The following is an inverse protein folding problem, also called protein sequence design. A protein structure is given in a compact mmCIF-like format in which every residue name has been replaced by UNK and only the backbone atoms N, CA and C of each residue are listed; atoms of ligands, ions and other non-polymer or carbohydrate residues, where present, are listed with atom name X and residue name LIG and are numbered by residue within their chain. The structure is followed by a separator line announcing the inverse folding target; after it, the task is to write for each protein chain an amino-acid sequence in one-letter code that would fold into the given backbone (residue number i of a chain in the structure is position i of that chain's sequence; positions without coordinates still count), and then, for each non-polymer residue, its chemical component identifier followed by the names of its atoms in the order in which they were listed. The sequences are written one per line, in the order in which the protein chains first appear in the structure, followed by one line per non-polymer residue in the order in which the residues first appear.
data_IF_855279655481
#
_entry.id   IF_855279655481
#
_cell.length_a   1.000
_cell.length_b   1.000
_cell.length_c   1.000
_cell.angle_alpha   90.00
_cell.angle_beta   90.00
_cell.angle_gamma   90.00
#
_symmetry.space_group_name_H-M   'P 1'
#
loop_
_entity.id
_entity.type
_entity.pdbx_description
1 polymer ?
#
# COMPACT_ATOMS: atom_id res chain seq x y z
N UNK A 1 -8.12 -8.68 2.49
CA UNK A 1 -7.46 -7.43 3.48
C UNK A 1 -6.70 -8.05 4.29
N UNK A 2 -5.30 -7.78 4.38
CA UNK A 2 -4.28 -7.79 5.24
C UNK A 2 -3.98 -6.69 5.53
N UNK A 3 -3.50 -6.43 7.43
CA UNK A 3 -2.86 -5.97 8.36
C UNK A 3 -1.57 -6.14 8.78
N UNK A 4 -0.83 -5.00 8.91
CA UNK A 4 0.49 -5.56 9.05
C UNK A 4 0.75 -4.61 10.13
N UNK A 5 1.65 -4.88 10.96
CA UNK A 5 1.20 -3.98 12.46
C UNK A 5 2.80 -3.59 12.96
N UNK A 6 3.82 -2.86 12.90
CA UNK A 6 5.15 -2.94 13.34
C UNK A 6 4.45 -2.01 14.53
N UNK A 7 5.97 -2.15 15.53
CA UNK A 7 5.45 -1.67 17.25
C UNK A 7 6.47 -1.69 17.53
N UNK A 8 6.79 -0.45 18.19
CA UNK A 8 8.38 -0.30 19.48
C UNK A 8 10.02 -0.63 18.55
N UNK A 9 9.91 0.40 17.32
CA UNK A 9 11.14 0.12 16.39
C UNK A 9 11.90 1.63 16.44
N UNK A 10 11.33 3.33 17.06
CA UNK A 10 11.75 3.99 17.53
C UNK A 10 10.83 4.52 18.66
N UNK A 11 11.29 5.39 19.06
CA UNK A 11 10.43 6.14 19.87
C UNK A 11 11.67 7.27 20.59
N UNK A 12 11.06 7.67 21.40
CA UNK A 12 11.11 9.51 22.34
C UNK A 12 10.64 9.25 23.80
N UNK A 13 12.23 9.51 24.32
CA UNK A 13 11.36 9.85 26.00
C UNK A 13 10.57 11.11 26.22
N UNK A 14 9.44 11.59 26.37
CA UNK A 14 9.22 12.63 26.94
C UNK A 14 8.56 12.31 28.25
N UNK A 15 8.82 13.85 28.84
CA UNK A 15 8.24 13.95 30.60
C UNK A 15 8.42 12.17 31.19
N UNK A 16 9.36 11.65 31.09
CA UNK A 16 9.50 10.06 31.54
C UNK A 16 8.54 9.37 31.12
N UNK A 17 7.56 9.64 30.16
CA UNK A 17 6.81 8.69 29.59
C UNK A 17 7.65 8.41 27.78
N UNK A 18 7.40 7.70 27.73
CA UNK A 18 8.17 6.67 26.53
C UNK A 18 6.92 6.74 25.34
N UNK A 19 7.37 7.45 24.19
CA UNK A 19 6.38 7.81 23.49
C UNK A 19 6.66 6.75 22.09
N UNK A 20 5.98 6.10 21.61
CA UNK A 20 6.40 5.21 19.95
C UNK A 20 5.94 5.82 18.89
N UNK A 21 6.97 6.39 18.18
CA UNK A 21 6.42 7.06 16.83
C UNK A 21 6.50 5.72 15.72
N UNK A 22 6.54 4.58 16.37
CA UNK A 22 6.80 3.50 15.18
C UNK A 22 5.36 2.63 14.93
N UNK A 23 4.40 2.73 15.73
CA UNK A 23 3.10 2.73 15.56
C UNK A 23 2.82 3.01 13.36
N UNK A 24 3.14 2.19 12.84
CA UNK A 24 3.19 1.74 11.28
C UNK A 24 1.71 0.59 11.26
N UNK A 25 0.79 1.11 10.59
CA UNK A 25 -0.40 0.04 10.37
C UNK A 25 -0.38 0.28 8.90
N UNK A 26 -0.20 -0.68 8.36
CA UNK A 26 -0.48 -0.91 6.60
C UNK A 26 -1.70 -1.63 6.65
N UNK A 27 -2.63 -1.15 5.13
CA UNK A 27 -3.49 -1.69 4.51
C UNK A 27 -3.16 -2.21 3.40
N UNK A 28 -3.57 -3.91 3.10
CA UNK A 28 -3.69 -4.03 1.87
C UNK A 28 -4.72 -4.56 1.02
N UNK A 29 -5.28 -4.69 -0.03
CA UNK A 29 -6.25 -5.12 -0.60
C UNK A 29 -5.47 -5.59 -2.49
N UNK A 30 -5.96 -6.82 -2.17
CA UNK A 30 -5.28 -6.95 -4.00
C UNK A 30 -6.65 -8.02 -4.22
N UNK A 31 -6.94 -7.49 -5.98
CA UNK A 31 -8.34 -8.39 -6.56
C UNK A 31 -7.55 -8.68 -7.93
N UNK A 32 -7.91 -10.01 -8.30
CA UNK A 32 -7.68 -10.32 -9.26
C UNK A 32 -9.06 -11.05 -10.17
N UNK A 33 -9.66 -10.15 -10.88
CA UNK A 33 -10.12 -10.86 -12.27
C UNK A 33 -9.65 -11.62 -13.12
N UNK A 34 -10.22 -12.73 -13.69
CA UNK A 34 -9.45 -13.75 -14.68
C UNK A 34 -10.75 -14.36 -15.18
N UNK A 35 -10.94 -13.05 -16.46
CA UNK A 35 -11.74 -13.58 -17.53
C UNK A 35 -11.27 -14.87 -18.54
N UNK A 36 -9.80 -15.13 -18.55
CA UNK A 36 -9.55 -16.32 -19.71
C UNK A 36 -9.99 -17.91 -18.91
N UNK A 37 -10.07 -17.93 -17.13
CA UNK A 37 -10.81 -19.13 -17.05
C UNK A 37 -11.97 -19.43 -17.84
N UNK A 38 -12.75 -18.42 -18.65
CA UNK A 38 -14.42 -18.87 -18.99
C UNK A 38 -14.00 -18.69 -20.20
N UNK A 39 -13.18 -17.95 -21.13
CA UNK A 39 -12.99 -17.35 -22.30
C UNK A 39 -11.50 -17.33 -22.33
N UNK A 40 -10.61 -18.51 -22.75
CA UNK A 40 -9.15 -18.66 -22.68
C UNK A 40 -8.81 -17.67 -24.04
N UNK A 41 -9.32 -17.40 -25.20
CA UNK A 41 -8.65 -16.80 -26.11
C UNK A 41 -9.11 -14.88 -26.17
N UNK A 42 -9.92 -14.46 -25.79
CA UNK A 42 -10.61 -13.49 -25.51
C UNK A 42 -10.89 -12.69 -24.15
N UNK A 43 -10.57 -13.53 -22.96
CA UNK A 43 -10.91 -13.27 -21.48
C UNK A 43 -9.60 -12.31 -21.34
N UNK A 44 -9.97 -11.73 -20.49
CA UNK A 44 -8.79 -10.53 -20.31
C UNK A 44 -8.30 -10.71 -18.52
N UNK A 45 -7.49 -10.61 -17.93
CA UNK A 45 -7.10 -10.93 -16.72
C UNK A 45 -6.67 -9.30 -16.39
N UNK A 46 -7.63 -9.15 -15.08
CA UNK A 46 -7.16 -7.16 -14.92
C UNK A 46 -6.52 -7.70 -12.95
N UNK A 47 -5.76 -7.15 -12.54
CA UNK A 47 -5.72 -6.95 -10.90
C UNK A 47 -5.70 -5.42 -11.00
N UNK A 48 -6.13 -5.28 -9.07
CA UNK A 48 -6.09 -4.41 -8.80
C UNK A 48 -5.31 -4.18 -7.80
N UNK A 49 -4.37 -3.11 -7.05
CA UNK A 49 -4.00 -3.03 -6.54
C UNK A 49 -3.84 -2.04 -5.49
N UNK A 50 -3.81 -2.09 -3.85
CA UNK A 50 -4.32 -0.57 -3.12
C UNK A 50 -3.27 -0.88 -1.75
N UNK A 51 -2.22 -0.43 -1.01
CA UNK A 51 -1.79 -0.19 0.03
C UNK A 51 -2.18 0.91 0.64
N UNK A 52 -2.30 1.44 1.79
CA UNK A 52 -2.44 2.58 1.98
C UNK A 52 -1.93 1.72 3.75
N UNK A 53 -0.78 2.79 4.08
CA UNK A 53 -0.16 2.77 5.49
C UNK A 53 -0.27 4.37 6.40
N UNK A 54 -0.57 3.89 7.46
CA UNK A 54 -0.72 5.19 8.33
C UNK A 54 0.03 4.86 9.36
N UNK A 55 1.12 5.97 9.85
CA UNK A 55 2.25 5.89 10.67
C UNK A 55 2.19 7.37 11.26
N UNK A 56 2.16 7.59 12.28
CA UNK A 56 2.72 8.61 13.12
C UNK A 56 3.51 9.81 12.07
N UNK A 57 2.98 11.09 11.93
CA UNK A 57 3.91 11.64 10.57
C UNK A 57 3.86 11.71 9.30
N UNK A 58 3.97 10.45 8.90
CA UNK A 58 3.61 9.91 7.61
C UNK A 58 2.29 9.38 6.87
N UNK A 59 1.82 9.50 5.69
CA UNK A 59 1.03 9.27 4.91
C UNK A 59 1.20 8.65 3.98
N UNK A 60 1.18 7.25 3.05
CA UNK A 60 1.98 6.64 2.26
C UNK A 60 0.25 6.01 1.27
N UNK A 61 0.15 6.18 0.07
CA UNK A 61 -0.63 5.60 -0.44
C UNK A 61 -0.42 5.31 -1.84
N UNK A 62 -0.70 4.02 -2.23
CA UNK A 62 -0.37 3.76 -3.55
C UNK A 62 -1.96 3.02 -4.10
N UNK A 63 -2.07 2.89 -5.10
CA UNK A 63 -3.01 2.27 -5.71
C UNK A 63 -2.33 1.64 -7.43
N UNK A 64 -2.91 0.27 -7.57
CA UNK A 64 -2.24 0.36 -9.01
C UNK A 64 -3.53 -0.80 -9.50
N UNK A 65 -3.37 -0.62 -11.08
CA UNK A 65 -4.23 -1.59 -11.83
C UNK A 65 -3.35 -2.24 -13.09
N UNK A 66 -3.37 -3.55 -13.18
CA UNK A 66 -2.94 -4.01 -14.82
C UNK A 66 -3.98 -4.48 -15.37
N UNK A 67 -4.12 -4.44 -16.90
CA UNK A 67 -5.14 -5.36 -17.88
C UNK A 67 -4.42 -6.29 -18.55
N UNK A 68 -4.38 -7.01 -19.11
CA UNK A 68 -3.38 -8.40 -19.64
C UNK A 68 -4.57 -8.74 -20.62
N UNK A 69 -4.65 -8.68 -22.22
CA UNK A 69 -5.83 -9.24 -23.21
C UNK A 69 -4.93 -9.13 -24.41
N UNK A 70 -4.90 -10.83 -24.81
CA UNK A 70 -4.07 -10.72 -26.12
C UNK A 70 -2.63 -10.96 -26.06
N UNK A 71 -1.89 -11.42 -24.87
CA UNK A 71 -0.92 -10.96 -24.74
C UNK A 71 -0.48 -9.55 -24.74
N UNK A 72 -1.29 -8.53 -24.79
CA UNK A 72 -0.72 -6.93 -23.96
C UNK A 72 -1.05 -6.57 -23.41
N UNK A 73 -0.22 -6.27 -22.50
CA UNK A 73 -0.65 -5.69 -21.21
C UNK A 73 -0.11 -4.20 -20.68
N UNK A 74 -1.75 -3.27 -20.00
CA UNK A 74 -1.03 -2.33 -19.78
C UNK A 74 -1.20 -2.17 -18.01
N UNK A 75 -0.44 -1.48 -17.75
CA UNK A 75 -1.30 -0.57 -16.20
C UNK A 75 -0.92 0.67 -16.13
N UNK A 76 -1.64 1.32 -14.70
CA UNK A 76 -1.45 2.13 -14.50
C UNK A 76 -0.96 2.28 -12.96
N UNK A 77 0.28 2.89 -12.38
CA UNK A 77 0.39 3.10 -10.91
C UNK A 77 0.27 4.23 -10.23
N UNK A 78 -0.46 4.77 -9.36
CA UNK A 78 -0.80 5.92 -8.41
C UNK A 78 0.47 6.09 -7.01
N UNK A 79 1.20 6.34 -7.05
CA UNK A 79 1.85 6.36 -5.47
C UNK A 79 1.39 8.41 -5.16
N UNK A 80 1.50 8.16 -3.60
CA UNK A 80 1.42 9.50 -3.27
C UNK A 80 1.89 9.19 -1.79
N UNK A 81 2.96 9.64 -1.34
CA UNK A 81 3.79 9.48 -0.23
C UNK A 81 3.72 10.82 0.28
N UNK A 82 3.50 11.28 1.38
CA UNK A 82 3.92 12.03 2.11
C UNK A 82 4.57 12.49 3.66
N UNK A 83 6.14 12.51 3.50
CA UNK A 83 6.54 12.64 4.66
C UNK A 83 6.58 13.88 5.24
N UNK A 84 6.05 14.59 6.32
CA UNK A 84 6.43 15.25 6.99
C UNK A 84 7.34 15.41 7.52
N UNK A 85 8.24 16.02 7.19
CA UNK A 85 9.57 16.19 7.59
C UNK A 85 10.03 16.50 9.58
N UNK A 86 10.76 15.35 9.68
CA UNK A 86 11.19 15.83 11.09
C UNK A 86 12.14 17.21 10.91
N UNK A 87 11.19 18.67 11.88
CA UNK A 87 11.70 19.78 11.78
C UNK A 87 12.64 19.78 12.98
N UNK A 88 13.74 19.55 12.33
CA UNK A 88 15.01 20.04 13.81
C UNK A 88 15.52 21.46 13.54
N UNK A 89 14.81 22.09 14.44
CA UNK A 89 16.14 23.27 14.62
C UNK A 89 15.44 23.71 16.33
#
# INVERSE_FOLDING_TARGET
MESNVVNNAYGYYENGKWIDQSDRTGYGFTMTWNGQKTDPEDGAVINLNTAYMDATDETDFTAGVNALWHRFELGYIYAHNKIEAFQCY
#
